data_IF_327375124897
#
_entry.id   IF_327375124897
#
_cell.length_a   1.000
_cell.length_b   1.000
_cell.length_c   1.000
_cell.angle_alpha   90.00
_cell.angle_beta   90.00
_cell.angle_gamma   90.00
#
_symmetry.space_group_name_H-M   'P 1'
#
loop_
_entity.id
_entity.type
_entity.pdbx_description
1 polymer ?
#
# COMPACT_ATOMS: atom_id res chain seq x y z
N UNK A 1 2.66 -17.17 27.43
CA UNK A 1 3.75 -18.26 27.28
C UNK A 1 3.65 -20.08 26.71
N UNK A 2 4.05 -20.04 25.84
CA UNK A 2 3.71 -21.15 24.93
C UNK A 2 4.45 -22.14 25.72
N UNK A 3 3.57 -23.39 26.41
CA UNK A 3 4.06 -24.99 27.02
C UNK A 3 4.48 -25.53 26.21
N UNK A 4 5.76 -24.96 25.41
CA UNK A 4 6.34 -26.03 24.66
C UNK A 4 7.39 -26.66 25.33
N UNK A 5 7.98 -26.62 26.95
CA UNK A 5 8.73 -26.90 27.65
C UNK A 5 8.35 -28.03 28.48
N UNK A 6 8.15 -29.41 28.00
CA UNK A 6 8.31 -30.44 29.03
C UNK A 6 7.52 -31.70 28.12
N UNK A 7 8.24 -32.75 27.66
CA UNK A 7 7.78 -34.07 27.40
C UNK A 7 7.15 -34.62 26.42
N UNK A 8 7.83 -34.30 24.93
CA UNK A 8 7.21 -34.95 23.59
C UNK A 8 8.58 -35.79 23.22
N UNK A 9 7.90 -37.51 23.03
CA UNK A 9 8.15 -38.16 22.73
C UNK A 9 8.43 -38.22 21.08
N UNK A 10 9.84 -38.89 21.10
CA UNK A 10 10.81 -38.52 19.42
C UNK A 10 9.49 -38.77 18.38
N UNK A 11 8.38 -39.00 18.28
CA UNK A 11 7.47 -39.71 16.89
C UNK A 11 6.41 -38.65 16.62
N UNK A 12 6.34 -37.55 17.66
CA UNK A 12 4.47 -37.32 17.75
C UNK A 12 5.07 -35.36 17.73
N UNK A 13 5.74 -35.08 18.02
CA UNK A 13 5.79 -33.27 17.97
C UNK A 13 5.80 -32.80 16.70
N UNK A 14 4.13 -32.72 16.38
CA UNK A 14 3.86 -31.91 15.04
C UNK A 14 3.62 -30.41 15.81
N UNK A 15 4.86 -29.77 16.30
CA UNK A 15 4.74 -27.93 16.80
C UNK A 15 4.35 -27.73 14.34
N UNK A 16 3.11 -27.49 14.56
CA UNK A 16 2.06 -27.18 13.70
C UNK A 16 3.21 -25.14 14.08
N UNK A 17 3.33 -23.91 13.20
CA UNK A 17 4.35 -22.92 13.52
C UNK A 17 2.96 -22.06 13.37
N UNK A 18 3.04 -22.07 15.17
CA UNK A 18 1.80 -21.41 15.51
C UNK A 18 1.47 -19.46 15.41
N UNK A 19 1.88 -19.36 14.09
CA UNK A 19 2.34 -18.25 13.89
C UNK A 19 1.62 -18.42 11.66
N UNK A 20 0.62 -18.05 11.64
CA UNK A 20 0.42 -17.99 9.84
C UNK A 20 2.10 -17.33 9.61
N UNK A 21 2.11 -18.00 8.45
CA UNK A 21 3.99 -17.76 7.39
C UNK A 21 3.58 -16.17 7.30
N UNK A 22 4.34 -15.31 7.56
CA UNK A 22 4.73 -14.38 7.02
C UNK A 22 4.89 -13.88 5.72
N UNK A 23 4.48 -12.78 4.86
CA UNK A 23 4.15 -13.03 3.17
C UNK A 23 5.85 -12.66 3.26
N UNK A 24 6.70 -13.30 2.36
CA UNK A 24 7.71 -13.26 1.63
C UNK A 24 7.87 -12.54 -0.06
N UNK A 25 8.20 -11.38 0.63
CA UNK A 25 8.68 -10.97 -0.82
C UNK A 25 10.70 -10.91 -0.90
N UNK A 26 10.57 -10.99 -2.32
CA UNK A 26 12.40 -10.65 -2.68
C UNK A 26 12.63 -8.91 -2.25
N UNK A 27 14.24 -9.19 -2.29
CA UNK A 27 14.96 -7.73 -1.76
C UNK A 27 14.34 -6.79 -3.08
N UNK A 28 14.69 -6.90 -4.32
CA UNK A 28 14.17 -6.18 -5.10
C UNK A 28 12.65 -5.27 -5.11
N UNK A 29 11.53 -6.58 -5.03
CA UNK A 29 10.58 -5.66 -4.37
C UNK A 29 10.16 -5.04 -3.18
N UNK A 30 10.93 -5.18 -2.37
CA UNK A 30 10.58 -4.45 -1.40
C UNK A 30 11.16 -3.19 -1.74
N UNK A 31 12.68 -2.84 -2.10
CA UNK A 31 13.16 -1.83 -2.94
C UNK A 31 11.80 -1.14 -3.75
N UNK A 32 11.56 -1.68 -5.00
CA UNK A 32 10.34 -1.39 -5.50
C UNK A 32 9.64 -0.43 -5.18
N UNK A 33 8.65 -1.17 -3.84
CA UNK A 33 7.72 -0.45 -3.17
C UNK A 33 8.06 0.62 -2.63
N UNK A 34 9.47 0.34 -2.37
CA UNK A 34 10.09 1.76 -1.42
C UNK A 34 10.16 3.00 -2.26
N UNK A 35 10.88 2.22 -3.63
CA UNK A 35 10.56 3.73 -4.98
C UNK A 35 9.34 3.95 -5.24
N UNK A 36 8.39 3.44 -5.54
CA UNK A 36 7.36 3.60 -5.83
C UNK A 36 6.71 4.40 -4.50
N UNK A 37 6.51 4.26 -3.53
CA UNK A 37 5.83 4.81 -2.40
C UNK A 37 6.35 6.17 -2.42
N UNK A 38 8.07 6.16 -2.08
CA UNK A 38 8.73 7.50 -2.48
C UNK A 38 7.96 8.23 -3.35
N UNK A 39 7.87 8.00 -4.77
CA UNK A 39 7.21 8.42 -5.99
C UNK A 39 6.17 9.36 -6.04
N UNK A 40 5.38 8.49 -5.30
CA UNK A 40 3.93 8.67 -5.15
C UNK A 40 3.91 10.22 -4.39
N UNK A 41 4.44 9.82 -3.26
CA UNK A 41 4.42 10.93 -1.58
C UNK A 41 4.97 11.86 -2.10
N UNK A 42 5.86 12.07 -3.17
CA UNK A 42 7.16 12.95 -3.11
C UNK A 42 6.63 13.90 -3.97
N UNK A 43 6.18 13.15 -5.25
CA UNK A 43 6.53 13.57 -6.56
C UNK A 43 5.09 13.57 -7.71
N UNK A 44 4.56 12.53 -7.83
CA UNK A 44 3.72 12.09 -8.58
C UNK A 44 2.28 12.58 -8.30
N UNK A 45 1.60 12.22 -6.85
CA UNK A 45 0.45 12.90 -5.97
C UNK A 45 0.81 14.04 -6.15
N UNK A 46 1.47 14.61 -5.29
CA UNK A 46 1.37 16.32 -5.31
C UNK A 46 1.29 16.86 -6.74
N UNK A 47 2.09 16.81 -7.57
CA UNK A 47 1.97 17.07 -8.79
C UNK A 47 0.82 16.70 -9.85
N UNK A 48 0.00 15.48 -9.58
CA UNK A 48 -1.58 15.44 -10.33
C UNK A 48 -2.16 16.16 -9.35
N UNK A 49 -2.18 16.43 -7.90
CA UNK A 49 -3.18 17.29 -7.57
C UNK A 49 -3.41 18.66 -7.94
N UNK A 50 -2.13 19.40 -7.75
CA UNK A 50 -1.65 20.83 -8.44
C UNK A 50 -2.30 20.79 -9.72
N UNK A 51 -2.00 20.10 -10.66
CA UNK A 51 -2.80 20.40 -11.81
C UNK A 51 -2.92 18.58 -12.46
N UNK A 52 -3.74 17.86 -13.23
CA UNK A 52 -4.65 17.38 -13.52
C UNK A 52 -4.00 16.57 -14.89
N UNK A 53 -3.05 16.90 -15.61
CA UNK A 53 -3.16 17.11 -16.72
C UNK A 53 -2.36 15.80 -17.23
N UNK A 54 -2.49 15.19 -18.51
CA UNK A 54 -2.14 14.37 -19.06
C UNK A 54 -0.78 13.37 -19.01
N UNK A 55 0.05 14.42 -18.60
CA UNK A 55 1.15 14.11 -18.49
C UNK A 55 1.51 13.30 -16.87
N UNK A 56 0.36 14.64 -16.06
CA UNK A 56 0.46 13.63 -14.58
C UNK A 56 -0.06 12.93 -14.14
N UNK A 57 -1.21 12.43 -15.10
CA UNK A 57 -2.00 11.32 -15.22
C UNK A 57 -1.23 9.55 -14.88
N UNK A 58 -0.56 10.26 -15.86
CA UNK A 58 0.29 9.11 -17.00
C UNK A 58 1.25 8.53 -16.16
N UNK A 59 1.99 9.43 -15.32
CA UNK A 59 3.10 9.42 -14.18
C UNK A 59 2.52 8.95 -12.93
N UNK A 60 1.48 8.93 -12.50
CA UNK A 60 0.68 8.08 -11.40
C UNK A 60 0.10 6.98 -11.79
N UNK A 61 -0.07 6.71 -13.17
CA UNK A 61 -0.80 5.71 -13.97
C UNK A 61 0.25 4.69 -13.94
N UNK A 62 1.43 4.97 -14.33
CA UNK A 62 2.77 3.97 -14.44
C UNK A 62 3.02 3.39 -13.07
N UNK A 63 3.13 3.84 -11.69
CA UNK A 63 3.18 3.84 -10.25
C UNK A 63 1.98 2.43 -10.00
N UNK A 64 0.95 2.78 -10.25
CA UNK A 64 0.01 1.57 -9.83
C UNK A 64 -0.27 0.63 -10.92
N UNK A 65 0.33 0.58 -12.28
CA UNK A 65 0.84 -0.52 -12.78
C UNK A 65 1.44 -1.14 -12.25
N UNK A 66 2.94 -0.47 -11.64
CA UNK A 66 4.05 -1.37 -11.03
C UNK A 66 3.72 -1.85 -9.78
N UNK A 67 2.90 -1.26 -9.11
CA UNK A 67 1.76 -2.07 -7.95
C UNK A 67 1.34 -3.27 -8.47
N UNK A 68 0.20 -3.20 -9.44
CA UNK A 68 -0.62 -4.20 -9.77
C UNK A 68 0.34 -5.51 -10.29
N UNK A 69 1.85 -5.45 -10.95
CA UNK A 69 2.42 -6.07 -11.14
C UNK A 69 3.06 -6.76 -10.26
N UNK A 70 3.39 -6.25 -8.69
CA UNK A 70 3.87 -6.64 -8.04
C UNK A 70 3.31 -7.59 -7.17
N UNK A 71 1.65 -7.04 -6.88
CA UNK A 71 0.38 -7.74 -6.46
C UNK A 71 0.11 -9.20 -7.02
N UNK A 72 0.18 -8.99 -8.50
CA UNK A 72 -0.34 -9.99 -9.39
C UNK A 72 0.85 -10.82 -9.84
N UNK A 73 2.30 -10.94 -9.01
CA UNK A 73 3.71 -11.40 -9.25
C UNK A 73 3.10 -12.91 -8.76
N UNK A 74 2.45 -13.30 -8.02
CA UNK A 74 1.94 -14.63 -7.34
C UNK A 74 2.91 -15.34 -5.70
N UNK A 75 3.42 -14.06 -5.39
CA UNK A 75 3.86 -14.14 -3.96
C UNK A 75 2.30 -13.90 -2.78
N UNK A 76 1.76 -13.07 -3.39
CA UNK A 76 0.76 -12.74 -2.00
C UNK A 76 -0.43 -13.96 -2.26
N UNK A 77 -1.22 -14.28 -1.66
CA UNK A 77 -2.44 -14.94 -1.13
C UNK A 77 -3.28 -14.75 -1.87
N UNK A 78 -4.12 -15.51 -2.12
CA UNK A 78 -5.54 -14.82 -3.02
C UNK A 78 -6.16 -13.99 -2.16
N UNK A 79 -6.07 -14.33 -1.13
CA UNK A 79 -6.63 -13.12 -0.03
C UNK A 79 -6.34 -12.25 0.23
N UNK A 80 -4.78 -11.55 -0.06
CA UNK A 80 -4.41 -10.49 -0.09
C UNK A 80 -4.15 -9.56 -1.38
N UNK A 81 -3.97 -10.76 -2.59
CA UNK A 81 -4.02 -10.00 -3.58
C UNK A 81 -5.36 -9.12 -3.98
N UNK A 82 -6.67 -10.48 -3.82
CA UNK A 82 -7.73 -9.76 -4.76
C UNK A 82 -8.03 -8.03 -4.53
N UNK A 83 -8.04 -7.64 -2.78
CA UNK A 83 -8.90 -6.50 -2.33
C UNK A 83 -7.45 -5.66 -2.87
N UNK A 84 -6.44 -6.15 -3.13
CA UNK A 84 -5.38 -4.84 -3.80
C UNK A 84 -5.50 -4.89 -4.77
N UNK A 85 -5.48 -6.07 -5.72
CA UNK A 85 -6.34 -5.70 -6.88
C UNK A 85 -7.12 -5.19 -7.86
N UNK A 86 -8.41 -4.94 -6.70
CA UNK A 86 -9.31 -4.36 -7.24
C UNK A 86 -9.39 -3.05 -6.79
N UNK A 87 -8.47 -2.56 -5.21
CA UNK A 87 -8.65 -1.13 -5.45
C UNK A 87 -7.49 -0.75 -6.60
N UNK A 88 -6.74 -1.43 -7.04
CA UNK A 88 -5.81 -0.64 -7.94
C UNK A 88 -6.21 -0.35 -9.20
N UNK A 89 -7.24 -1.15 -9.32
CA UNK A 89 -8.19 -1.27 -11.06
C UNK A 89 -9.07 -0.09 -10.92
N UNK A 90 -9.96 0.23 -10.01
CA UNK A 90 -10.80 1.02 -9.43
C UNK A 90 -9.64 2.24 -9.61
N UNK A 91 -8.76 2.64 -8.59
CA UNK A 91 -7.99 3.66 -8.40
C UNK A 91 -7.49 4.14 -10.04
N UNK A 92 -6.97 3.41 -10.53
CA UNK A 92 -6.78 3.37 -12.06
C UNK A 92 -7.66 4.24 -13.32
N UNK A 93 -9.44 3.77 -13.12
CA UNK A 93 -10.45 3.58 -13.62
C UNK A 93 -10.69 5.22 -13.32
N UNK A 94 -10.54 5.67 -11.90
CA UNK A 94 -10.66 6.99 -11.42
C UNK A 94 -10.15 7.80 -12.33
N UNK A 95 -8.74 7.36 -11.86
CA UNK A 95 -7.40 8.27 -12.57
C UNK A 95 -7.46 8.61 -14.05
N UNK A 96 -8.49 7.82 -14.67
CA UNK A 96 -8.48 8.07 -16.40
C UNK A 96 -10.15 8.29 -16.48
N UNK A 97 -10.80 8.47 -15.58
CA UNK A 97 -12.20 8.97 -15.91
C UNK A 97 -12.25 10.49 -16.55
N UNK A 98 -13.24 10.36 -17.69
CA UNK A 98 -12.90 11.77 -18.71
C UNK A 98 -13.30 13.20 -17.54
N UNK A 99 -14.03 12.79 -16.83
CA UNK A 99 -13.81 14.45 -15.57
C UNK A 99 -13.21 13.43 -14.06
N UNK A 100 -12.19 13.84 -13.92
CA UNK A 100 -11.09 13.36 -13.28
C UNK A 100 -12.07 14.41 -11.45
N UNK A 101 -12.06 13.38 -10.98
CA UNK A 101 -12.67 14.29 -9.79
C UNK A 101 -11.19 13.12 -8.37
N UNK A 102 -10.97 14.70 -7.80
CA UNK A 102 -9.36 14.37 -6.98
C UNK A 102 -10.04 13.80 -5.82
N UNK A 103 -11.56 14.23 -4.93
CA UNK A 103 -11.81 13.53 -3.94
C UNK A 103 -12.62 12.09 -4.22
N UNK A 104 -13.15 11.57 -5.18
CA UNK A 104 -13.28 9.90 -5.24
C UNK A 104 -11.81 9.43 -5.76
N UNK A 105 -10.95 10.12 -5.80
CA UNK A 105 -9.29 9.98 -6.45
C UNK A 105 -8.99 9.69 -5.08
N UNK A 106 -9.01 10.30 -4.49
CA UNK A 106 -8.27 10.46 -2.26
C UNK A 106 -9.20 9.46 -2.28
N UNK A 107 -9.98 9.04 -1.39
CA UNK A 107 -11.01 8.03 -0.99
C UNK A 107 -10.33 6.71 -1.73
N UNK A 108 -10.48 6.73 -2.91
CA UNK A 108 -9.77 5.40 -3.09
C UNK A 108 -8.17 5.13 -3.17
N UNK A 109 -7.18 5.99 -3.01
CA UNK A 109 -5.80 6.32 -2.56
C UNK A 109 -5.76 5.58 -1.25
N UNK A 110 -6.42 6.19 -0.33
CA UNK A 110 -6.79 6.18 1.05
C UNK A 110 -6.65 4.44 1.56
N UNK A 111 -7.67 3.68 0.99
CA UNK A 111 -8.28 2.51 0.87
C UNK A 111 -6.68 1.52 0.25
N UNK A 112 -6.06 2.36 -0.97
CA UNK A 112 -5.22 1.59 -1.17
C UNK A 112 -3.56 1.45 -0.29
N UNK A 113 -3.42 3.00 0.67
CA UNK A 113 -2.40 3.03 1.70
C UNK A 113 -3.17 2.02 2.27
N UNK A 114 -4.17 1.89 3.10
CA UNK A 114 -4.54 1.19 4.32
C UNK A 114 -4.20 -0.74 4.02
N UNK A 115 -4.52 -0.72 2.37
CA UNK A 115 -4.50 -2.34 2.81
C UNK A 115 -3.30 -2.81 2.65
N UNK A 116 -1.93 -1.63 1.57
CA UNK A 116 -0.52 -1.80 1.43
C UNK A 116 -0.32 -1.85 3.35
N UNK A 117 -0.54 -1.01 4.03
CA UNK A 117 0.10 -0.37 4.97
C UNK A 117 -0.32 -2.48 6.46
N UNK A 118 -1.63 -3.32 6.15
CA UNK A 118 -1.56 -4.17 6.31
C UNK A 118 -0.92 -5.00 5.75
N UNK A 119 -0.40 -5.24 4.65
CA UNK A 119 0.07 -5.85 3.88
C UNK A 119 1.93 -5.67 4.41
N UNK A 120 2.84 -4.58 4.43
CA UNK A 120 3.27 -4.50 4.94
C UNK A 120 3.95 -5.32 6.91
N UNK A 121 2.99 -4.75 7.99
CA UNK A 121 2.98 -5.35 8.88
C UNK A 121 3.22 -7.51 8.71
N UNK A 122 2.78 -7.99 7.66
CA UNK A 122 2.41 -9.44 7.71
C UNK A 122 3.96 -9.28 6.92
N UNK A 123 4.79 -8.95 6.42
CA UNK A 123 5.86 -8.78 5.53
C UNK A 123 7.30 -9.94 6.53
N UNK A 124 7.76 -10.37 5.53
CA UNK A 124 8.72 -11.54 6.26
C UNK A 124 9.99 -10.68 6.09
N UNK A 125 10.01 -9.10 6.27
CA UNK A 125 10.88 -8.55 6.22
C UNK A 125 11.57 -7.83 7.33
N UNK A 126 12.77 -7.16 7.44
CA UNK A 126 13.49 -6.69 8.27
C UNK A 126 12.67 -5.42 9.22
N UNK A 127 12.71 -5.39 10.36
CA UNK A 127 11.34 -3.90 10.85
C UNK A 127 12.27 -2.74 10.37
N UNK A 128 13.03 -2.66 10.57
CA UNK A 128 13.77 -1.07 9.32
C UNK A 128 13.09 -0.78 8.30
N UNK A 129 13.29 -2.50 7.49
CA UNK A 129 12.52 -2.04 5.88
C UNK A 129 11.01 -2.05 6.50
N UNK A 130 10.06 -2.48 7.11
CA UNK A 130 8.78 -1.97 7.10
C UNK A 130 8.12 -0.86 7.78
N UNK A 131 9.05 -0.53 8.88
CA UNK A 131 9.41 1.00 8.96
C UNK A 131 9.45 1.92 7.85
N UNK A 132 10.44 1.30 6.89
CA UNK A 132 10.47 2.60 6.20
C UNK A 132 9.29 2.44 5.17
N UNK A 133 8.85 1.46 5.09
CA UNK A 133 7.73 1.49 4.16
C UNK A 133 6.57 2.07 4.53
N UNK A 134 6.12 2.19 6.01
CA UNK A 134 4.83 2.36 6.76
C UNK A 134 5.50 4.05 6.41
N UNK A 135 6.24 4.25 7.01
CA UNK A 135 6.46 6.01 7.22
C UNK A 135 6.50 6.58 5.15
N UNK A 136 7.00 5.99 4.18
CA UNK A 136 6.38 6.53 3.34
C UNK A 136 5.29 6.11 2.82
N UNK A 137 4.16 4.89 3.33
CA UNK A 137 2.96 5.48 3.57
C UNK A 137 1.96 6.57 3.73
N UNK A 138 2.58 6.68 5.06
CA UNK A 138 2.57 7.69 5.93
C UNK A 138 2.51 9.38 5.20
N UNK A 139 3.26 9.41 4.19
CA UNK A 139 3.79 10.22 3.49
C UNK A 139 2.69 10.57 2.50
N UNK A 140 2.06 9.52 1.63
CA UNK A 140 1.38 9.11 1.08
C UNK A 140 -0.27 10.08 1.92
N UNK A 141 -0.25 9.56 3.20
CA UNK A 141 -1.80 9.80 3.69
C UNK A 141 -1.28 11.32 3.85
N UNK A 142 -0.28 11.92 4.20
CA UNK A 142 0.07 13.62 4.28
C UNK A 142 -0.43 14.14 3.01
N UNK A 143 -0.13 13.71 1.90
CA UNK A 143 -0.46 14.09 0.85
C UNK A 143 -2.11 14.47 0.43
N UNK A 144 -2.56 12.99 0.51
CA UNK A 144 -3.92 13.12 0.51
C UNK A 144 -4.76 14.07 1.42
N UNK A 145 -4.62 13.84 2.64
CA UNK A 145 -4.92 14.90 3.72
C UNK A 145 -4.61 16.70 2.93
N UNK A 146 -3.66 17.00 2.38
CA UNK A 146 -3.37 18.02 2.01
C UNK A 146 -4.42 18.84 1.24
N UNK A 147 -4.68 17.79 0.37
CA UNK A 147 -5.62 18.31 -0.67
C UNK A 147 -7.21 17.85 -0.49
N UNK A 148 -7.22 17.34 0.47
CA UNK A 148 -8.96 17.60 0.29
C UNK A 148 -9.63 18.37 0.82
N UNK A 149 -10.70 18.68 0.62
CA UNK A 149 -10.86 19.93 0.67
C UNK A 149 -11.48 20.01 1.65
N UNK A 150 -10.66 21.05 2.81
CA UNK A 150 -10.72 22.40 3.86
C UNK A 150 -12.37 22.45 3.83
N UNK A 151 -13.59 22.36 4.78
CA UNK A 151 -14.53 22.40 4.71
C UNK A 151 -14.94 23.83 4.85
N UNK A 152 -15.89 24.73 5.00
CA UNK A 152 -16.20 25.64 5.12
C UNK A 152 -15.23 26.04 6.21
N UNK A 153 -14.18 27.07 6.37
CA UNK A 153 -13.46 27.65 7.77
C UNK A 153 -14.33 28.77 7.53
N UNK A 154 -15.26 28.72 8.59
CA UNK A 154 -15.87 29.29 9.29
C UNK A 154 -15.17 30.83 10.00
N UNK A 155 -15.42 32.03 10.23
CA UNK A 155 -14.35 33.20 10.66
C UNK A 155 -14.42 32.88 12.53
N UNK A 156 -13.69 32.69 12.85
CA UNK A 156 -13.06 32.86 14.28
C UNK A 156 -13.48 34.28 14.05
N UNK A 157 -14.82 34.46 14.92
CA UNK A 157 -14.64 35.94 15.50
C UNK A 157 -14.18 36.55 16.32
#
# INVERSE_FOLDING_TARGET
MSNCEKNCLPFFCTCVPSSPPCIVLSDSQLSQLSIIFQSLAQTTLPALFLSPTPQNKAAVQIQLDQLLAIVQSGLLTQTDAAPLTAILNNTSFILNYPIFSPLIFIIELQKLVNQFGALVNQLCAPIDVRQNLLELLKGILAVLIQFEPKGPTGPTG
#
